data_IF_670823835215
#
_entry.id   IF_670823835215
#
_cell.length_a   1.000
_cell.length_b   1.000
_cell.length_c   1.000
_cell.angle_alpha   90.00
_cell.angle_beta   90.00
_cell.angle_gamma   90.00
#
_symmetry.space_group_name_H-M   'P 1'
#
loop_
_entity.id
_entity.type
_entity.pdbx_description
1 polymer ?
#
# COMPACT_ATOMS: atom_id res chain seq x y z
N UNK A 1 17.93 -22.02 -15.10
CA UNK A 1 16.69 -21.25 -16.23
C UNK A 1 15.49 -20.79 -15.93
N UNK A 2 14.46 -21.22 -14.71
CA UNK A 2 13.33 -20.53 -14.06
C UNK A 2 13.78 -18.82 -13.76
N UNK A 3 15.19 -19.06 -13.48
CA UNK A 3 15.11 -17.33 -12.77
C UNK A 3 15.73 -16.16 -13.53
N UNK A 4 15.81 -16.74 -15.21
CA UNK A 4 16.13 -15.86 -16.46
C UNK A 4 14.78 -15.69 -16.49
N UNK A 5 13.98 -16.74 -16.62
CA UNK A 5 12.48 -16.49 -17.26
C UNK A 5 11.84 -15.37 -16.31
N UNK A 6 11.63 -15.62 -15.39
CA UNK A 6 11.21 -14.47 -14.11
C UNK A 6 11.92 -13.18 -14.20
N UNK A 7 12.89 -13.21 -14.25
CA UNK A 7 13.74 -11.64 -14.78
C UNK A 7 13.34 -11.15 -16.20
N UNK A 8 13.13 -11.95 -17.34
CA UNK A 8 12.89 -11.38 -18.73
C UNK A 8 11.51 -11.35 -18.58
N UNK A 9 10.67 -12.12 -17.48
CA UNK A 9 9.13 -11.66 -17.61
C UNK A 9 8.88 -10.27 -16.80
N UNK A 10 9.72 -9.92 -15.65
CA UNK A 10 9.90 -8.53 -14.61
C UNK A 10 9.76 -7.43 -16.03
N UNK A 11 10.76 -7.91 -16.78
CA UNK A 11 11.89 -7.06 -17.32
C UNK A 11 10.76 -6.42 -18.43
N UNK A 12 9.71 -7.38 -19.16
CA UNK A 12 9.40 -7.34 -20.08
C UNK A 12 7.77 -6.47 -20.02
N UNK A 13 7.17 -6.58 -18.81
CA UNK A 13 6.44 -5.76 -18.11
C UNK A 13 6.67 -4.46 -18.03
N UNK A 14 5.31 -3.85 -18.74
CA UNK A 14 5.36 -2.04 -18.45
C UNK A 14 4.48 -2.01 -16.92
N UNK A 15 3.72 -3.16 -16.16
CA UNK A 15 3.07 -2.88 -14.81
C UNK A 15 2.08 -2.09 -15.02
N UNK A 16 1.03 -2.30 -16.14
CA UNK A 16 -0.14 -1.84 -16.62
C UNK A 16 -1.75 -3.08 -16.41
N UNK A 17 -2.84 -2.63 -15.97
CA UNK A 17 -3.73 -3.33 -15.90
C UNK A 17 -4.10 -4.32 -17.18
N UNK A 18 -3.85 -6.09 -16.67
CA UNK A 18 -4.00 -6.66 -18.02
C UNK A 18 -5.60 -6.72 -19.01
N UNK A 19 -5.46 -5.88 -19.61
CA UNK A 19 -7.00 -6.07 -20.62
C UNK A 19 -7.22 -7.50 -21.79
N UNK A 20 -8.09 -8.26 -21.40
CA UNK A 20 -9.08 -9.10 -22.10
C UNK A 20 -10.26 -8.91 -22.52
N UNK A 21 -9.84 -9.21 -24.06
CA UNK A 21 -11.09 -8.84 -24.90
C UNK A 21 -11.62 -10.29 -25.22
N UNK A 22 -11.67 -11.23 -24.89
CA UNK A 22 -12.46 -12.72 -24.91
C UNK A 22 -12.08 -13.33 -23.60
N UNK A 23 -13.27 -14.41 -23.86
CA UNK A 23 -13.46 -15.33 -22.25
C UNK A 23 -11.39 -16.83 -22.42
N UNK A 24 -11.52 -16.94 -23.72
CA UNK A 24 -10.51 -17.93 -23.67
C UNK A 24 -9.18 -17.11 -23.42
N UNK A 25 -8.77 -15.98 -23.62
CA UNK A 25 -7.80 -14.98 -22.60
C UNK A 25 -8.40 -14.80 -21.33
N UNK A 26 -9.22 -14.80 -20.31
CA UNK A 26 -9.86 -15.09 -19.14
C UNK A 26 -9.04 -16.54 -18.68
N UNK A 27 -9.46 -17.47 -19.56
CA UNK A 27 -8.93 -18.52 -19.22
C UNK A 27 -7.66 -19.44 -18.79
N UNK A 28 -7.21 -18.38 -20.25
CA UNK A 28 -5.28 -19.13 -19.91
C UNK A 28 -4.86 -17.79 -19.47
N UNK A 29 -5.23 -16.73 -18.63
CA UNK A 29 -4.46 -15.90 -17.49
C UNK A 29 -5.15 -16.00 -16.21
N UNK A 30 -6.05 -16.25 -16.05
CA UNK A 30 -6.93 -16.35 -15.00
C UNK A 30 -7.74 -17.77 -14.23
N UNK A 31 -8.18 -17.94 -15.22
CA UNK A 31 -8.85 -19.77 -14.07
C UNK A 31 -7.74 -20.84 -14.19
N UNK A 32 -7.00 -20.92 -15.66
CA UNK A 32 -5.77 -21.57 -15.26
C UNK A 32 -5.13 -21.83 -14.12
N UNK A 33 -4.91 -20.86 -13.42
CA UNK A 33 -3.63 -20.42 -12.12
C UNK A 33 -4.98 -20.50 -11.26
N UNK A 34 -5.70 -20.72 -11.21
CA UNK A 34 -7.38 -19.97 -10.06
C UNK A 34 -7.17 -18.64 -9.11
N UNK A 35 -6.81 -17.61 -10.66
CA UNK A 35 -6.66 -16.60 -9.43
C UNK A 35 -7.81 -15.84 -9.90
N UNK A 36 -9.06 -16.19 -10.00
CA UNK A 36 -10.03 -15.49 -10.16
C UNK A 36 -10.92 -15.08 -8.93
N UNK A 37 -11.56 -13.68 -8.86
CA UNK A 37 -12.18 -13.22 -7.81
C UNK A 37 -13.03 -13.52 -7.33
N UNK A 38 -13.71 -14.48 -8.12
CA UNK A 38 -15.08 -15.42 -7.82
C UNK A 38 -15.47 -16.13 -9.24
N UNK A 39 -16.39 -16.92 -8.88
CA UNK A 39 -16.66 -18.35 -9.42
C UNK A 39 -17.63 -17.77 -10.54
N UNK A 40 -17.95 -16.12 -10.61
CA UNK A 40 -18.90 -15.37 -11.76
C UNK A 40 -18.10 -15.25 -13.01
N UNK A 41 -17.91 -15.63 -14.28
CA UNK A 41 -17.96 -15.01 -15.37
C UNK A 41 -17.96 -13.93 -15.54
N UNK A 42 -16.61 -12.79 -15.74
CA UNK A 42 -16.45 -11.27 -15.86
C UNK A 42 -17.07 -10.98 -17.30
N UNK A 43 -17.85 -10.08 -17.47
CA UNK A 43 -18.29 -9.24 -18.68
C UNK A 43 -17.01 -9.31 -19.39
N UNK A 44 -16.67 -8.75 -20.73
CA UNK A 44 -16.09 -9.03 -21.93
C UNK A 44 -16.00 -7.41 -22.68
N UNK A 45 -15.12 -6.64 -22.56
CA UNK A 45 -13.49 -6.90 -22.02
C UNK A 45 -13.40 -6.62 -20.93
N UNK A 46 -12.85 -7.86 -20.15
CA UNK A 46 -12.07 -7.66 -18.60
C UNK A 46 -11.07 -7.03 -18.48
N UNK A 47 -10.87 -5.74 -17.21
CA UNK A 47 -9.66 -5.44 -16.81
C UNK A 47 -9.03 -6.29 -15.51
N UNK A 48 -8.59 -6.44 -15.38
CA UNK A 48 -7.76 -7.43 -14.39
C UNK A 48 -7.05 -6.55 -12.95
N UNK A 49 -6.99 -6.87 -12.36
CA UNK A 49 -5.90 -5.93 -11.08
C UNK A 49 -4.85 -6.49 -10.80
N UNK A 50 -4.35 -6.52 -12.23
CA UNK A 50 -2.92 -7.10 -11.72
C UNK A 50 -2.49 -7.01 -13.56
N UNK A 51 -0.97 -6.90 -13.27
CA UNK A 51 -0.44 -7.18 -14.90
C UNK A 51 0.16 -8.71 -15.55
N UNK A 52 0.53 -8.30 -16.53
CA UNK A 52 0.93 -9.82 -17.48
C UNK A 52 2.09 -10.68 -16.45
N UNK A 53 3.17 -9.82 -15.81
CA UNK A 53 4.27 -10.67 -14.88
C UNK A 53 3.21 -11.47 -14.15
N UNK A 54 2.05 -11.58 -13.69
CA UNK A 54 1.21 -12.65 -13.06
C UNK A 54 0.81 -13.60 -13.44
N UNK A 55 -0.09 -14.03 -15.11
CA UNK A 55 0.06 -14.91 -15.36
C UNK A 55 1.38 -15.84 -15.89
N UNK A 56 2.48 -14.97 -16.12
CA UNK A 56 3.91 -15.77 -17.09
C UNK A 56 4.60 -15.62 -15.68
N UNK A 57 4.42 -15.70 -14.66
CA UNK A 57 5.40 -16.12 -13.27
C UNK A 57 4.41 -17.53 -13.39
N UNK A 58 3.51 -17.20 -13.15
CA UNK A 58 2.74 -18.73 -12.82
C UNK A 58 2.93 -19.39 -13.57
N UNK A 59 3.23 -19.33 -14.99
CA UNK A 59 3.39 -20.47 -16.20
C UNK A 59 4.35 -20.98 -15.62
N UNK A 60 5.44 -20.12 -15.42
CA UNK A 60 6.87 -20.54 -15.09
C UNK A 60 6.85 -21.80 -14.01
N UNK A 61 6.47 -21.05 -12.67
CA UNK A 61 6.43 -21.94 -11.81
C UNK A 61 5.16 -23.47 -11.67
N UNK A 62 4.38 -22.79 -12.77
CA UNK A 62 3.45 -24.25 -13.05
C UNK A 62 4.58 -25.08 -14.17
N UNK A 63 5.46 -25.04 -15.15
CA UNK A 63 6.17 -25.97 -15.66
C UNK A 63 7.47 -26.18 -14.99
N UNK A 64 7.93 -25.36 -13.72
CA UNK A 64 8.36 -26.22 -13.03
C UNK A 64 8.03 -27.18 -12.02
N UNK A 65 6.83 -27.00 -11.23
CA UNK A 65 5.94 -28.21 -10.80
C UNK A 65 6.05 -29.39 -11.77
N UNK A 66 5.46 -29.25 -12.98
CA UNK A 66 5.54 -30.68 -13.76
C UNK A 66 6.33 -31.13 -14.14
N UNK A 67 7.80 -30.27 -14.06
CA UNK A 67 9.08 -31.29 -14.59
C UNK A 67 9.82 -31.60 -13.53
N UNK A 68 9.38 -30.76 -12.57
CA UNK A 68 9.91 -31.69 -10.95
C UNK A 68 9.15 -32.97 -10.88
N UNK A 69 7.77 -33.48 -10.69
CA UNK A 69 7.25 -34.25 -10.73
C UNK A 69 7.49 -35.18 -11.29
N UNK A 70 7.56 -35.06 -12.69
CA UNK A 70 8.19 -36.08 -13.50
C UNK A 70 9.54 -36.71 -13.28
N UNK A 71 10.51 -35.56 -12.80
CA UNK A 71 11.69 -36.18 -12.55
C UNK A 71 11.68 -36.98 -11.63
N UNK A 72 10.76 -37.04 -10.59
CA UNK A 72 10.50 -37.33 -9.30
C UNK A 72 10.27 -39.15 -9.56
N UNK A 73 9.11 -38.66 -10.03
CA UNK A 73 8.55 -40.33 -11.14
C UNK A 73 9.36 -41.12 -11.33
N UNK A 74 10.58 -41.22 -12.04
CA UNK A 74 11.25 -41.69 -12.88
C UNK A 74 12.93 -41.91 -11.79
N UNK A 75 13.07 -41.09 -11.19
CA UNK A 75 14.13 -40.80 -10.28
C UNK A 75 14.64 -41.85 -9.10
N UNK A 76 13.17 -42.48 -8.93
CA UNK A 76 13.07 -43.66 -7.70
C UNK A 76 13.07 -43.34 -6.39
N UNK A 77 11.94 -43.92 -5.79
CA UNK A 77 11.63 -44.11 -4.44
C UNK A 77 11.81 -43.46 -3.14
N UNK A 78 11.05 -42.36 -3.08
CA UNK A 78 10.63 -41.52 -2.13
C UNK A 78 9.26 -40.72 -1.94
N UNK A 79 9.26 -39.81 -0.92
CA UNK A 79 7.99 -38.89 -1.41
C UNK A 79 7.87 -37.81 -1.59
N UNK A 80 7.53 -38.19 -3.16
CA UNK A 80 7.61 -37.37 -4.27
C UNK A 80 6.89 -35.78 -4.34
N UNK A 81 5.62 -36.20 -3.21
CA UNK A 81 5.02 -34.36 -2.63
C UNK A 81 5.98 -34.10 -1.89
N UNK A 82 7.01 -34.36 -0.34
CA UNK A 82 7.55 -33.60 -0.02
C UNK A 82 8.69 -33.38 -0.37
N UNK A 83 9.40 -33.96 -1.69
CA UNK A 83 10.16 -33.22 -2.27
C UNK A 83 9.88 -32.42 -3.43
N UNK A 84 9.00 -32.55 -4.19
CA UNK A 84 8.46 -31.64 -4.97
C UNK A 84 7.84 -29.44 -4.39
N UNK A 85 7.14 -29.95 -2.82
CA UNK A 85 7.26 -28.94 -2.08
C UNK A 85 8.64 -28.01 -1.68
N UNK A 86 9.32 -29.02 -1.45
CA UNK A 86 10.64 -28.75 -1.48
C UNK A 86 10.86 -27.43 -2.29
N UNK A 87 11.06 -28.15 -3.48
CA UNK A 87 11.97 -27.42 -4.46
C UNK A 87 10.57 -26.00 -4.84
N UNK A 88 9.49 -26.39 -4.63
CA UNK A 88 8.20 -25.22 -4.83
C UNK A 88 8.68 -24.18 -3.79
N UNK A 89 9.10 -24.34 -2.75
CA UNK A 89 9.53 -23.57 -1.41
C UNK A 89 10.93 -22.52 -2.09
N UNK A 90 12.05 -23.51 -2.83
CA UNK A 90 13.30 -22.75 -3.17
C UNK A 90 12.88 -22.00 -4.65
N UNK A 91 11.95 -22.04 -5.38
CA UNK A 91 11.93 -21.36 -6.64
C UNK A 91 11.04 -20.13 -6.21
N UNK A 92 9.97 -20.45 -5.21
CA UNK A 92 9.29 -19.15 -4.73
C UNK A 92 10.33 -18.08 -3.83
N UNK A 93 10.82 -18.89 -3.49
CA UNK A 93 11.63 -17.65 -2.17
C UNK A 93 13.27 -17.18 -2.74
N UNK A 94 13.42 -18.18 -3.87
CA UNK A 94 15.17 -18.08 -4.07
C UNK A 94 15.22 -17.49 -5.52
N UNK A 95 13.90 -17.33 -6.51
CA UNK A 95 14.04 -16.91 -7.56
C UNK A 95 12.82 -15.86 -7.60
N UNK A 96 11.85 -16.31 -7.41
CA UNK A 96 10.70 -15.25 -7.61
C UNK A 96 10.37 -13.92 -6.31
N UNK A 97 10.92 -14.50 -5.67
CA UNK A 97 10.65 -13.19 -3.63
C UNK A 97 11.80 -12.44 -4.36
N UNK A 98 13.46 -13.16 -4.74
CA UNK A 98 14.27 -12.78 -5.38
C UNK A 98 14.46 -11.38 -6.22
N UNK A 99 13.70 -12.14 -7.20
CA UNK A 99 13.93 -10.90 -8.49
C UNK A 99 12.75 -9.75 -8.49
N UNK A 100 11.66 -10.06 -7.54
CA UNK A 100 10.94 -9.04 -7.12
C UNK A 100 11.50 -8.05 -6.41
N UNK A 101 12.17 -8.47 -5.36
CA UNK A 101 12.63 -7.92 -4.38
C UNK A 101 14.04 -6.89 -5.23
N UNK A 102 14.75 -7.41 -5.86
CA UNK A 102 15.65 -6.81 -6.69
C UNK A 102 15.19 -5.80 -7.67
N UNK A 103 13.87 -5.74 -8.11
CA UNK A 103 12.88 -5.30 -8.76
C UNK A 103 12.66 -3.98 -8.63
N UNK A 104 12.53 -3.75 -6.95
CA UNK A 104 11.75 -3.34 -5.92
C UNK A 104 12.86 -2.58 -5.32
N UNK A 105 13.78 -2.75 -4.87
CA UNK A 105 15.19 -2.43 -4.54
C UNK A 105 16.30 -1.39 -5.45
N UNK A 106 15.64 -1.57 -6.63
CA UNK A 106 16.38 -1.18 -8.02
C UNK A 106 15.61 0.20 -7.98
N UNK A 107 14.44 0.64 -7.43
CA UNK A 107 13.12 1.18 -7.68
C UNK A 107 13.44 2.64 -8.20
N UNK A 108 14.66 3.03 -8.56
CA UNK A 108 14.90 4.19 -9.25
C UNK A 108 14.07 4.68 -10.40
N UNK A 109 13.45 3.90 -10.90
CA UNK A 109 12.31 3.94 -12.66
C UNK A 109 11.04 3.70 -12.58
N UNK A 110 10.26 3.11 -11.57
CA UNK A 110 9.51 2.79 -10.90
C UNK A 110 8.13 4.18 -10.77
N UNK A 111 7.13 4.20 -12.01
CA UNK A 111 6.35 5.46 -11.47
C UNK A 111 5.03 5.13 -10.15
N UNK A 112 4.81 5.95 -9.21
CA UNK A 112 3.68 5.83 -8.73
C UNK A 112 2.74 4.46 -9.23
N UNK A 113 2.09 4.76 -10.42
CA UNK A 113 1.13 3.60 -11.09
C UNK A 113 1.77 2.45 -11.14
N UNK A 114 2.92 2.60 -11.46
CA UNK A 114 3.89 1.13 -12.00
C UNK A 114 3.88 0.68 -10.14
N UNK A 115 4.07 0.94 -9.42
CA UNK A 115 4.74 0.69 -7.85
C UNK A 115 3.01 -0.18 -7.04
N UNK A 116 2.28 0.79 -7.42
CA UNK A 116 0.42 0.47 -7.58
C UNK A 116 0.50 -0.86 -8.03
N UNK A 117 0.64 -0.76 -9.62
CA UNK A 117 0.25 -2.37 -9.85
C UNK A 117 1.56 -3.56 -9.43
N UNK A 118 2.50 -3.42 -9.31
CA UNK A 118 3.29 -3.92 -8.55
C UNK A 118 2.78 -4.71 -7.22
N UNK A 119 2.61 -3.74 -6.25
CA UNK A 119 1.70 -4.05 -5.43
C UNK A 119 0.48 -5.14 -5.27
N UNK A 120 -0.64 -4.72 -5.96
CA UNK A 120 -1.64 -5.26 -6.34
C UNK A 120 -1.33 -6.65 -6.92
N UNK A 121 0.06 -6.67 -8.16
CA UNK A 121 0.48 -7.99 -8.06
C UNK A 121 0.39 -8.81 -7.21
N UNK A 122 1.39 -8.33 -6.42
CA UNK A 122 1.77 -9.22 -5.03
C UNK A 122 0.46 -9.97 -4.43
N UNK A 123 -0.70 -9.49 -3.99
CA UNK A 123 -1.69 -9.98 -3.01
C UNK A 123 -2.65 -10.87 -4.40
N UNK A 124 -2.57 -10.97 -5.58
CA UNK A 124 -2.38 -11.99 -6.55
C UNK A 124 -1.76 -13.22 -6.61
N UNK A 125 -0.39 -12.82 -6.42
CA UNK A 125 0.54 -13.82 -6.63
C UNK A 125 0.52 -14.55 -5.40
N UNK A 126 -0.31 -14.08 -3.90
CA UNK A 126 -0.50 -14.65 -2.84
C UNK A 126 -1.65 -16.08 -2.79
N UNK A 127 -2.30 -15.81 -3.50
CA UNK A 127 -3.50 -16.55 -4.27
C UNK A 127 -2.74 -17.72 -5.14
N UNK A 128 -2.19 -17.18 -5.88
CA UNK A 128 -1.28 -18.27 -7.07
C UNK A 128 -0.66 -19.19 -6.56
N UNK A 129 0.10 -18.67 -5.41
CA UNK A 129 1.15 -19.83 -4.00
C UNK A 129 -0.06 -20.72 -3.49
N UNK A 130 -0.67 -20.45 -3.33
CA UNK A 130 -1.66 -21.70 -3.08
C UNK A 130 -2.25 -22.25 -3.64
N UNK A 131 -2.14 -21.87 -5.27
CA UNK A 131 -2.65 -22.82 -6.43
C UNK A 131 -1.63 -23.46 -6.59
N UNK A 132 -0.03 -23.18 -6.50
CA UNK A 132 0.96 -23.98 -6.72
C UNK A 132 1.24 -24.86 -6.18
N UNK A 133 0.67 -24.51 -4.91
CA UNK A 133 0.77 -25.90 -3.58
C UNK A 133 -0.37 -27.00 -3.97
N UNK A 134 -1.62 -26.52 -4.11
CA UNK A 134 -2.68 -27.77 -4.31
C UNK A 134 -2.22 -28.59 -5.98
N UNK A 135 -1.69 -27.80 -7.03
CA UNK A 135 -1.57 -28.39 -8.05
C UNK A 135 -0.34 -29.28 -8.00
N UNK A 136 0.52 -28.70 -7.45
CA UNK A 136 1.41 -29.82 -6.91
C UNK A 136 1.44 -31.27 -6.24
N UNK A 137 0.40 -30.91 -5.29
CA UNK A 137 -0.37 -32.21 -4.75
C UNK A 137 -1.24 -33.14 -5.14
N UNK A 138 -2.05 -32.41 -5.85
CA UNK A 138 -2.92 -32.82 -7.04
C UNK A 138 -2.01 -33.97 -8.07
N UNK A 139 -0.74 -33.66 -8.56
CA UNK A 139 0.21 -34.34 -9.58
C UNK A 139 0.86 -34.96 -8.98
N UNK A 140 1.08 -35.30 -7.08
CA UNK A 140 1.90 -36.35 -7.03
C UNK A 140 0.68 -37.27 -6.28
N UNK A 141 -0.73 -37.27 -6.68
CA UNK A 141 -1.65 -38.30 -6.18
C UNK A 141 -1.86 -38.00 -4.77
N UNK A 142 -1.33 -36.60 -3.66
CA UNK A 142 -2.14 -36.09 -2.64
C UNK A 142 -3.41 -35.65 -2.33
N UNK A 143 -3.89 -36.34 -1.31
CA UNK A 143 -5.31 -35.65 -1.46
C UNK A 143 -5.36 -34.21 -0.74
N UNK A 144 -6.32 -33.09 -1.40
CA UNK A 144 -5.97 -31.54 -1.46
C UNK A 144 -6.29 -31.50 0.36
N UNK A 145 -7.19 -32.05 0.98
CA UNK A 145 -7.68 -32.23 2.34
C UNK A 145 -6.20 -32.51 3.34
N UNK A 146 -5.08 -33.29 2.97
CA UNK A 146 -4.07 -33.20 3.71
C UNK A 146 -3.07 -31.82 3.19
N UNK A 147 -3.40 -30.98 2.52
CA UNK A 147 -2.27 -30.15 2.59
C UNK A 147 -2.66 -28.60 3.10
N UNK A 148 -4.38 -28.39 2.98
CA UNK A 148 -4.79 -27.58 3.50
C UNK A 148 -4.54 -27.15 5.39
N UNK A 149 -4.40 -28.06 6.04
CA UNK A 149 -3.92 -28.23 7.78
C UNK A 149 -2.76 -27.22 7.71
N UNK A 150 -2.29 -27.45 6.53
CA UNK A 150 -0.31 -27.02 7.31
C UNK A 150 -0.26 -25.46 6.30
N UNK A 151 -1.32 -24.57 6.40
CA UNK A 151 -0.90 -22.92 6.06
C UNK A 151 0.04 -22.51 7.06
N UNK A 152 0.76 -21.68 7.30
CA UNK A 152 1.68 -20.73 8.05
C UNK A 152 2.16 -19.68 7.55
N UNK A 153 3.24 -19.57 6.14
CA UNK A 153 3.56 -18.63 5.60
C UNK A 153 3.66 -18.16 4.32
N UNK A 154 3.47 -16.82 3.49
CA UNK A 154 3.35 -16.53 2.41
C UNK A 154 4.79 -16.18 1.62
N UNK A 155 5.44 -17.40 0.95
CA UNK A 155 6.10 -17.47 0.46
C UNK A 155 7.16 -16.14 -0.09
N UNK A 156 6.34 -15.34 -0.59
CA UNK A 156 6.82 -13.65 -1.19
C UNK A 156 6.81 -12.70 -0.30
N UNK A 157 6.68 -13.04 1.07
CA UNK A 157 6.30 -11.91 2.41
C UNK A 157 6.95 -10.48 2.38
N UNK A 158 8.35 -11.31 1.70
CA UNK A 158 9.42 -10.37 1.93
C UNK A 158 9.60 -9.46 1.14
N UNK A 159 9.26 -9.66 -0.36
CA UNK A 159 8.75 -8.42 -1.92
C UNK A 159 7.80 -8.08 -1.60
N UNK A 160 6.69 -8.78 -1.06
CA UNK A 160 5.38 -7.81 -0.87
C UNK A 160 5.52 -6.47 0.02
N UNK A 161 5.97 -6.85 1.37
CA UNK A 161 6.49 -5.90 2.01
C UNK A 161 6.92 -4.77 1.38
N UNK A 162 8.26 -5.21 0.93
CA UNK A 162 8.98 -4.56 0.34
C UNK A 162 8.18 -3.45 -0.85
N UNK A 163 7.25 -4.02 -1.48
CA UNK A 163 6.42 -3.26 -2.87
C UNK A 163 5.49 -2.17 -2.06
N UNK A 164 4.90 -2.49 -1.25
CA UNK A 164 3.89 -1.91 -0.27
C UNK A 164 4.75 -0.66 0.12
N UNK A 165 6.29 -0.79 1.19
CA UNK A 165 7.09 0.45 1.25
C UNK A 165 7.41 1.45 0.06
N UNK A 166 8.07 0.63 -1.05
CA UNK A 166 8.57 1.19 -2.37
C UNK A 166 7.03 2.49 -2.71
N UNK A 167 6.33 1.66 -2.75
CA UNK A 167 4.42 2.63 -3.10
C UNK A 167 4.49 3.57 -2.39
N UNK A 168 4.24 3.51 -0.66
CA UNK A 168 4.35 4.41 0.48
C UNK A 168 5.83 5.21 0.29
N UNK A 169 6.62 4.84 -0.12
CA UNK A 169 7.93 6.14 0.02
C UNK A 169 7.49 6.97 -1.65
N UNK A 170 7.14 6.52 -2.55
CA UNK A 170 6.71 7.48 -3.75
C UNK A 170 5.89 8.28 -3.58
N UNK A 171 4.79 7.77 -2.78
CA UNK A 171 3.22 8.66 -2.32
C UNK A 171 3.95 9.77 -1.53
N UNK A 172 4.48 9.49 -0.92
CA UNK A 172 5.01 10.38 0.98
C UNK A 172 6.17 11.56 -0.12
N UNK A 173 7.48 11.27 -1.28
CA UNK A 173 7.91 11.73 -1.88
C UNK A 173 7.03 13.06 -2.83
N UNK A 174 5.68 12.41 -3.71
CA UNK A 174 4.95 13.30 -3.98
C UNK A 174 4.39 14.27 -3.58
N UNK A 175 3.84 13.85 -2.28
CA UNK A 175 3.31 14.84 -1.09
C UNK A 175 4.08 15.99 -0.45
N UNK A 176 5.70 15.39 -0.31
CA UNK A 176 6.72 16.17 -0.10
C UNK A 176 6.55 17.22 -1.05
N UNK A 177 6.73 17.22 -2.30
CA UNK A 177 6.69 17.63 -3.09
C UNK A 177 5.47 19.05 -3.70
N UNK A 178 4.65 18.68 -3.31
CA UNK A 178 3.53 19.90 -3.06
C UNK A 178 3.64 20.87 -2.28
N UNK A 179 3.82 20.03 -0.43
CA UNK A 179 4.27 20.28 0.71
C UNK A 179 5.51 21.47 0.63
N UNK A 180 6.34 21.37 -0.43
CA UNK A 180 7.20 22.60 -0.40
C UNK A 180 6.48 23.77 -0.61
N UNK A 181 5.56 24.12 -1.30
CA UNK A 181 5.20 25.42 -1.56
C UNK A 181 4.49 25.63 -0.29
N UNK A 182 4.74 25.03 0.94
CA UNK A 182 4.74 25.85 2.33
C UNK A 182 5.59 27.12 2.76
N UNK A 183 6.77 27.21 1.84
CA UNK A 183 7.38 28.20 1.93
C UNK A 183 6.67 29.93 1.96
N UNK A 184 5.55 29.25 0.53
CA UNK A 184 4.90 30.97 0.79
C UNK A 184 3.70 30.72 1.55
N UNK A 185 3.71 30.10 3.03
CA UNK A 185 2.99 30.18 4.05
C UNK A 185 3.40 31.72 5.01
N UNK A 186 2.46 32.88 5.18
CA UNK A 186 2.46 33.92 5.42
C UNK A 186 2.10 33.70 7.06
N UNK A 187 3.64 33.53 7.82
CA UNK A 187 2.94 33.21 9.32
C UNK A 187 3.04 34.62 10.10
N UNK A 188 3.37 35.69 9.42
CA UNK A 188 2.58 37.16 10.00
C UNK A 188 1.71 38.21 9.43
N UNK A 189 0.62 37.14 8.95
CA UNK A 189 -0.68 37.54 8.37
C UNK A 189 -1.21 38.19 8.86
N UNK A 190 -2.05 39.64 8.94
CA UNK A 190 -3.22 40.03 9.26
C UNK A 190 -4.31 39.16 9.39
N UNK A 191 -4.60 38.71 8.07
CA UNK A 191 -6.57 38.15 7.85
C UNK A 191 -5.69 36.35 7.00
N UNK A 192 -6.47 35.45 7.85
CA UNK A 192 -5.69 33.83 7.20
C UNK A 192 -6.42 33.93 5.77
N UNK A 193 -6.03 33.02 5.28
CA UNK A 193 -5.87 32.82 3.59
C UNK A 193 -7.26 32.20 3.21
N UNK A 194 -8.16 32.96 2.08
CA UNK A 194 -9.29 32.25 1.89
C UNK A 194 -9.51 31.25 1.08
N UNK A 195 -10.05 29.94 2.02
CA UNK A 195 -9.76 28.69 1.46
C UNK A 195 -8.77 28.39 1.45
N UNK A 196 -7.76 28.60 2.74
CA UNK A 196 -6.52 27.73 2.80
C UNK A 196 -5.44 28.21 2.36
N UNK A 197 -4.16 27.45 2.82
CA UNK A 197 -2.94 27.69 1.81
C UNK A 197 -2.84 26.63 0.27
N UNK A 198 -2.16 27.49 -0.56
CA UNK A 198 -2.33 26.40 -1.91
C UNK A 198 -1.41 25.10 -1.86
N UNK A 199 0.13 25.17 -0.59
CA UNK A 199 -0.02 23.61 -0.77
C UNK A 199 -1.13 22.63 0.07
N UNK A 200 -2.24 22.85 0.77
CA UNK A 200 -3.05 22.21 1.06
C UNK A 200 -3.93 21.69 -0.04
N UNK A 201 -4.52 22.63 -0.76
CA UNK A 201 -5.18 22.61 -1.88
C UNK A 201 -4.66 21.71 -2.87
N UNK A 202 -3.53 22.02 -3.70
CA UNK A 202 -2.28 21.00 -4.22
C UNK A 202 -2.49 19.50 -3.45
N UNK A 203 -1.64 19.15 -2.55
CA UNK A 203 -1.85 17.83 -1.76
C UNK A 203 -3.65 17.26 -1.59
N UNK A 204 -4.39 17.93 -1.36
CA UNK A 204 -5.97 17.82 -1.07
C UNK A 204 -6.66 17.05 -2.88
N UNK A 205 -5.83 17.83 -4.08
CA UNK A 205 -6.64 17.18 -5.16
C UNK A 205 -5.42 16.07 -5.71
N UNK A 206 -4.17 16.58 -5.39
CA UNK A 206 -3.58 14.80 -5.57
C UNK A 206 -4.18 13.80 -4.69
N UNK A 207 -4.21 13.82 -3.70
CA UNK A 207 -5.35 12.72 -3.14
C UNK A 207 -6.03 12.23 -3.49
N UNK A 208 -7.20 13.08 -3.85
CA UNK A 208 -8.39 12.70 -4.50
C UNK A 208 -8.28 11.97 -5.97
N UNK A 209 -7.19 12.59 -6.66
CA UNK A 209 -7.02 11.96 -7.76
C UNK A 209 -6.15 10.74 -7.40
N UNK A 210 -4.70 10.51 -6.75
CA UNK A 210 -4.48 8.95 -5.94
C UNK A 210 -5.33 8.22 -5.88
N UNK A 211 -6.57 8.95 -5.01
CA UNK A 211 -7.45 7.58 -4.32
C UNK A 211 -8.24 7.07 -5.74
N UNK A 212 -8.71 8.06 -6.71
CA UNK A 212 -9.55 7.47 -7.69
C UNK A 212 -8.42 6.09 -8.63
N UNK A 213 -7.57 6.52 -8.59
CA UNK A 213 -6.90 5.33 -9.70
C UNK A 213 -6.20 4.54 -8.67
N UNK A 214 -6.11 4.13 -7.27
CA UNK A 214 -5.71 3.33 -6.06
C UNK A 214 -6.97 2.33 -5.84
N UNK A 215 -8.22 3.06 -6.02
CA UNK A 215 -9.72 2.20 -5.99
C UNK A 215 -9.46 1.14 -7.04
N UNK A 216 -8.86 1.77 -8.00
CA UNK A 216 -9.02 0.37 -9.51
C UNK A 216 -8.31 -0.77 -9.83
N UNK A 217 -7.03 -0.43 -8.91
CA UNK A 217 -5.71 -1.24 -9.00
C UNK A 217 -4.90 -2.04 -7.85
N UNK A 218 -5.20 -1.57 -6.68
CA UNK A 218 -5.03 -1.70 -5.26
C UNK A 218 -6.10 -2.52 -4.62
N UNK A 219 -6.03 -3.52 -3.65
CA UNK A 219 -6.78 -4.31 -2.91
C UNK A 219 -7.46 -3.40 -1.93
N UNK A 220 -8.83 -3.33 -1.15
CA UNK A 220 -9.09 -2.57 -0.61
C UNK A 220 -8.09 -2.58 1.15
N UNK A 221 -7.61 -3.73 1.48
CA UNK A 221 -6.96 -3.58 2.40
C UNK A 221 -5.70 -2.62 2.56
N UNK A 222 -4.94 -2.62 1.15
CA UNK A 222 -3.66 -2.08 0.63
C UNK A 222 -4.22 -0.74 0.69
N UNK A 223 -4.79 -0.58 -0.35
CA UNK A 223 -5.71 1.01 0.25
C UNK A 223 -5.70 1.71 1.14
N UNK A 224 -6.19 1.10 2.09
CA UNK A 224 -6.25 1.35 3.77
C UNK A 224 -4.94 1.72 4.27
N UNK A 225 -4.10 0.88 4.09
CA UNK A 225 -3.06 1.04 4.96
C UNK A 225 -2.24 2.08 4.66
N UNK A 226 -2.22 2.54 3.26
CA UNK A 226 -1.33 3.13 2.07
C UNK A 226 -2.06 4.93 2.24
N UNK A 227 -3.77 4.80 2.25
CA UNK A 227 -4.27 6.32 3.08
C UNK A 227 -3.69 6.63 3.94
N UNK A 228 -3.71 5.72 5.29
CA UNK A 228 -3.37 6.04 6.51
C UNK A 228 -2.16 6.22 6.94
N UNK A 229 -1.04 5.51 6.06
CA UNK A 229 0.37 6.19 5.90
C UNK A 229 0.80 7.58 5.78
N UNK A 230 0.35 7.47 4.19
CA UNK A 230 0.34 9.45 3.90
C UNK A 230 -0.26 9.98 4.75
N UNK A 231 -1.47 9.57 5.19
CA UNK A 231 -2.08 10.79 6.57
C UNK A 231 -1.20 11.09 7.45
N UNK A 232 -0.97 10.08 7.87
CA UNK A 232 0.38 10.29 8.75
C UNK A 232 1.38 11.09 8.79
N UNK A 233 1.93 10.99 7.56
CA UNK A 233 2.83 11.77 6.85
C UNK A 233 3.01 12.72 6.25
N UNK A 234 1.58 13.41 5.77
CA UNK A 234 1.03 14.42 6.04
C UNK A 234 0.76 15.39 7.62
N UNK A 235 0.66 14.20 8.47
CA UNK A 235 0.37 15.35 9.59
C UNK A 235 1.91 15.97 10.26
N UNK A 236 2.91 14.43 10.14
CA UNK A 236 4.30 14.84 10.70
C UNK A 236 4.59 16.23 9.78
N UNK A 237 4.51 16.34 8.93
CA UNK A 237 5.08 17.29 8.01
C UNK A 237 4.33 18.80 8.31
N UNK A 238 2.90 18.73 8.56
CA UNK A 238 2.15 20.03 9.40
C UNK A 238 2.44 20.68 10.67
N UNK A 239 2.91 19.41 11.40
CA UNK A 239 3.99 19.69 12.45
C UNK A 239 5.40 20.10 12.54
N UNK A 240 5.84 20.00 11.29
CA UNK A 240 7.24 20.28 11.03
C UNK A 240 7.36 21.82 10.58
N UNK A 241 5.80 22.54 9.80
CA UNK A 241 6.17 23.65 9.51
C UNK A 241 6.03 24.62 10.60
N UNK A 242 5.88 23.99 11.70
CA UNK A 242 5.45 25.05 12.65
C UNK A 242 7.18 25.18 13.62
N UNK A 243 7.72 23.93 13.57
CA UNK A 243 8.90 23.63 14.19
C UNK A 243 10.12 24.14 12.90
N UNK A 244 9.73 24.91 12.07
CA UNK A 244 10.73 25.13 11.17
C UNK A 244 11.47 26.02 11.75
N UNK A 245 12.88 26.72 11.71
CA UNK A 245 13.52 27.50 12.03
C UNK A 245 13.43 28.88 11.74
N UNK A 246 13.13 28.98 9.74
CA UNK A 246 12.38 29.90 9.71
C UNK A 246 11.22 30.72 10.07
N UNK A 247 10.41 29.60 11.18
CA UNK A 247 9.42 30.98 11.54
C UNK A 247 9.65 31.21 13.03
N UNK A 248 9.69 32.62 13.38
CA UNK A 248 10.22 32.75 14.44
C UNK A 248 8.94 33.45 14.74
N UNK A 249 8.05 33.43 14.42
CA UNK A 249 6.79 33.81 14.60
C UNK A 249 5.53 33.67 14.24
N UNK A 250 4.43 33.66 14.28
CA UNK A 250 3.09 33.82 14.08
C UNK A 250 1.95 34.42 14.41
N UNK A 251 1.51 34.98 13.53
CA UNK A 251 -0.20 35.26 14.06
C UNK A 251 -1.07 34.31 14.56
N UNK A 252 -2.34 34.68 15.12
CA UNK A 252 -3.41 34.02 14.98
C UNK A 252 -4.33 33.50 14.15
N UNK A 253 -4.18 34.39 12.99
CA UNK A 253 -4.08 34.53 11.64
C UNK A 253 -3.90 33.21 10.67
N UNK A 254 -2.28 33.16 10.93
CA UNK A 254 -1.89 31.71 10.23
C UNK A 254 -2.02 30.42 10.81
N UNK A 255 -2.22 30.96 11.97
CA UNK A 255 -2.93 29.61 13.07
C UNK A 255 -3.82 29.20 12.35
N UNK A 256 -5.19 30.03 12.17
CA UNK A 256 -6.73 29.88 11.68
C UNK A 256 -6.20 29.54 9.72
N UNK A 257 -5.10 29.94 9.22
CA UNK A 257 -4.91 29.06 8.20
C UNK A 257 -4.47 27.91 8.15
N UNK A 258 -4.09 27.22 8.86
CA UNK A 258 -3.64 25.80 8.74
C UNK A 258 -4.12 25.25 9.40
N UNK A 259 -5.64 25.80 10.80
CA UNK A 259 -6.92 25.03 10.68
C UNK A 259 -7.44 24.72 9.31
N UNK A 260 -7.71 25.44 8.61
CA UNK A 260 -8.30 25.56 7.20
C UNK A 260 -7.33 24.07 6.89
N UNK A 261 -6.31 24.32 6.30
CA UNK A 261 -5.56 23.43 5.85
C UNK A 261 -6.26 21.61 6.04
N UNK A 262 -6.32 21.86 7.82
CA UNK A 262 -6.08 20.32 8.24
C UNK A 262 -7.60 19.90 8.33
N UNK A 263 -8.60 21.24 8.42
CA UNK A 263 -9.60 20.41 8.01
C UNK A 263 -10.13 20.01 6.35
N UNK A 264 -9.11 20.81 5.26
CA UNK A 264 -9.27 19.71 3.85
C UNK A 264 -8.84 18.44 4.29
N UNK A 265 -7.49 18.03 4.89
CA UNK A 265 -7.20 16.68 5.11
C UNK A 265 -7.83 15.76 5.81
N UNK A 266 -8.69 16.22 7.11
CA UNK A 266 -9.73 15.73 8.26
C UNK A 266 -10.97 15.24 6.76
N UNK A 267 -11.47 16.57 6.22
CA UNK A 267 -12.89 16.07 4.85
C UNK A 267 -12.59 14.92 4.30
N UNK A 268 -11.16 15.22 3.56
CA UNK A 268 -10.71 14.23 2.44
C UNK A 268 -10.78 12.77 3.40
N UNK A 269 -10.17 12.27 4.73
CA UNK A 269 -10.33 11.48 5.53
C UNK A 269 -11.68 10.88 5.84
N UNK A 270 -12.31 11.52 6.33
CA UNK A 270 -13.38 11.27 6.59
C UNK A 270 -14.21 10.36 4.89
N UNK A 271 -14.14 11.51 4.43
CA UNK A 271 -14.65 10.79 2.95
C UNK A 271 -14.44 9.64 2.32
N UNK A 272 -13.10 8.68 2.87
CA UNK A 272 -12.66 7.68 2.61
C UNK A 272 -12.96 7.07 3.66
N UNK A 273 -13.28 7.00 4.64
CA UNK A 273 -13.57 6.21 6.15
C UNK A 273 -14.75 5.42 5.40
N UNK A 274 -15.59 6.25 4.54
CA UNK A 274 -17.07 5.65 4.12
C UNK A 274 -16.80 4.57 2.95
N UNK A 275 -15.27 4.54 2.31
CA UNK A 275 -15.26 3.16 1.28
C UNK A 275 -14.85 1.82 2.43
N UNK A 276 -14.84 1.86 3.54
CA UNK A 276 -14.22 1.06 4.13
C UNK A 276 -15.77 0.25 5.02
N UNK A 277 -16.59 1.11 5.54
CA UNK A 277 -18.06 0.96 6.11
C UNK A 277 -18.39 -0.62 5.88
N UNK A 278 -18.60 -1.16 4.91
CA UNK A 278 -18.99 -2.47 4.44
C UNK A 278 -17.98 -3.15 4.80
N UNK A 279 -16.89 -3.33 5.26
CA UNK A 279 -15.97 -4.44 5.11
C UNK A 279 -15.95 -4.89 6.95
N UNK A 280 -16.78 -4.33 7.71
CA UNK A 280 -17.17 -4.75 9.35
C UNK A 280 -15.31 -4.12 9.65
N UNK A 281 -15.28 -3.08 9.46
CA UNK A 281 -13.61 -2.26 9.33
C UNK A 281 -14.21 -0.82 9.99
N UNK A 282 -14.38 -0.71 11.39
CA UNK A 282 -14.67 0.01 12.41
C UNK A 282 -13.71 0.96 12.34
N UNK A 283 -12.68 0.06 12.62
CA UNK A 283 -11.04 0.22 13.10
C UNK A 283 -10.51 1.29 11.93
N UNK A 284 -11.11 1.55 10.70
CA UNK A 284 -10.76 2.34 9.40
C UNK A 284 -10.71 3.73 9.74
N UNK A 285 -12.04 4.01 9.88
CA UNK A 285 -12.56 5.47 10.45
C UNK A 285 -11.53 6.08 11.26
N UNK A 286 -11.46 5.32 12.99
CA UNK A 286 -10.34 5.45 13.16
C UNK A 286 -8.88 5.70 13.61
N UNK A 287 -8.50 5.03 12.69
CA UNK A 287 -7.05 5.06 12.36
C UNK A 287 -6.90 6.44 11.24
N UNK A 288 -7.76 6.48 10.02
CA UNK A 288 -7.75 7.50 9.72
C UNK A 288 -7.45 9.03 10.68
N UNK A 289 -8.73 8.85 11.62
CA UNK A 289 -8.99 9.98 12.40
C UNK A 289 -7.57 10.33 13.25
N UNK A 290 -7.54 8.90 13.66
CA UNK A 290 -5.78 8.96 14.48
C UNK A 290 -4.61 9.98 14.14
N UNK A 291 -5.13 9.51 12.45
CA UNK A 291 -3.18 9.92 11.70
C UNK A 291 -3.17 11.86 11.68
N UNK A 292 -4.46 11.78 11.64
CA UNK A 292 -4.25 13.84 11.76
C UNK A 292 -4.52 13.74 13.39
N UNK A 293 -4.37 13.45 14.58
CA UNK A 293 -4.65 14.00 15.89
C UNK A 293 -3.65 15.00 16.38
N UNK A 294 -2.46 14.48 16.02
CA UNK A 294 -1.36 15.59 16.51
C UNK A 294 -1.18 17.11 16.07
N UNK A 295 -2.14 17.45 15.09
CA UNK A 295 -1.66 18.69 14.10
C UNK A 295 -2.96 19.27 14.96
N UNK A 296 -4.33 18.72 14.96
CA UNK A 296 -5.59 19.05 15.66
C UNK A 296 -5.28 19.01 16.81
N UNK A 297 -4.47 18.65 17.62
CA UNK A 297 -4.58 19.30 19.30
C UNK A 297 -3.50 20.33 19.33
N UNK A 298 -2.72 20.53 18.40
CA UNK A 298 -1.74 21.81 18.70
C UNK A 298 -2.15 22.65 17.54
N UNK A 299 -3.33 22.23 17.05
CA UNK A 299 -3.66 23.88 16.71
C UNK A 299 -5.08 24.38 17.50
N UNK A 300 -5.57 23.10 18.34
CA UNK A 300 -6.57 23.68 19.33
C UNK A 300 -5.72 24.17 20.57
N UNK A 301 -4.64 23.78 21.12
CA UNK A 301 -3.67 24.43 21.62
C UNK A 301 -3.33 25.89 21.47
N UNK A 302 -2.96 26.08 20.40
CA UNK A 302 -2.37 27.95 19.82
C UNK A 302 -4.00 28.21 19.73
N UNK A 303 -5.50 27.77 19.52
CA UNK A 303 -6.36 28.89 19.65
C UNK A 303 -6.83 28.56 20.76
N UNK A 304 -6.56 27.81 22.17
CA UNK A 304 -7.05 28.34 23.32
C UNK A 304 -6.86 29.47 23.59
N UNK A 305 -7.79 29.83 24.67
CA UNK A 305 -7.71 30.91 25.43
C UNK A 305 -7.42 30.70 26.60
N UNK A 306 -6.66 29.25 27.20
CA UNK A 306 -6.67 28.47 28.11
C UNK A 306 -5.27 28.07 27.91
N UNK A 307 -4.02 28.22 27.24
CA UNK A 307 -3.30 27.53 26.91
C UNK A 307 -2.12 26.51 27.95
N UNK A 308 -2.07 27.28 29.59
CA UNK A 308 -1.69 27.13 30.37
C UNK A 308 -2.46 25.47 31.04
N UNK A 309 -3.30 25.24 30.78
CA UNK A 309 -4.09 24.18 31.17
C UNK A 309 -2.91 22.80 30.16
N UNK A 310 -2.18 22.72 29.34
CA UNK A 310 -1.54 22.05 29.21
C UNK A 310 -0.19 21.48 29.97
N UNK A 311 0.03 22.50 30.94
CA UNK A 311 1.07 22.02 32.22
C UNK A 311 0.46 21.11 32.68
N UNK A 312 -1.28 20.87 32.73
CA UNK A 312 -1.71 20.17 34.14
C UNK A 312 -1.64 18.57 33.16
N UNK A 313 -0.96 17.71 33.71
CA UNK A 313 -0.78 16.23 33.49
C UNK A 313 -2.13 15.81 32.92
N UNK A 314 -3.15 16.15 33.79
CA UNK A 314 -4.66 15.25 33.69
C UNK A 314 -5.08 16.06 32.53
N UNK A 315 -5.01 17.61 32.47
CA UNK A 315 -6.24 17.79 31.15
C UNK A 315 -4.74 17.15 29.91
N UNK A 316 -3.53 17.30 30.01
CA UNK A 316 -2.91 16.88 28.45
C UNK A 316 -3.08 15.42 29.07
N UNK A 317 -2.91 14.66 29.56
CA UNK A 317 -3.72 13.25 28.74
C UNK A 317 -5.06 13.23 28.25
N UNK A 318 -6.10 13.99 28.80
CA UNK A 318 -7.08 13.77 28.16
C UNK A 318 -7.71 14.67 26.98
N UNK A 319 -6.91 15.19 26.74
CA UNK A 319 -7.44 16.19 25.12
C UNK A 319 -6.01 16.85 24.38
N UNK A 320 -4.89 16.59 25.40
CA UNK A 320 -3.57 17.02 24.08
C UNK A 320 -2.26 16.18 24.20
N UNK A 321 -3.07 14.04 24.51
CA UNK A 321 -2.31 12.65 24.69
C UNK A 321 -1.42 12.74 23.55
N UNK A 322 -1.24 13.34 22.58
CA UNK A 322 -0.61 13.07 20.86
C UNK A 322 0.61 14.19 20.67
N UNK A 323 0.55 15.40 21.87
CA UNK A 323 1.36 16.36 21.01
C UNK A 323 2.58 15.95 22.24
N UNK A 324 3.46 16.12 21.41
CA UNK A 324 5.22 16.17 22.44
C UNK A 324 5.29 17.78 22.85
N UNK A 325 5.97 17.32 23.98
CA UNK A 325 5.91 18.49 25.48
C UNK A 325 6.82 19.51 24.59
N UNK A 326 8.06 18.73 23.74
CA UNK A 326 9.63 18.91 23.48
C UNK A 326 8.93 20.17 22.31
N UNK A 327 8.41 19.36 21.80
CA UNK A 327 7.98 19.81 20.56
C UNK A 327 7.01 21.41 20.57
N UNK A 328 6.31 21.04 21.49
CA UNK A 328 5.04 22.47 21.87
C UNK A 328 6.04 23.46 22.60
N UNK A 329 6.65 23.27 23.11
CA UNK A 329 7.59 24.16 23.88
C UNK A 329 9.01 24.34 22.62
N UNK A 330 8.60 23.87 22.20
CA UNK A 330 9.32 24.82 20.42
C UNK A 330 8.33 25.94 20.01
N UNK A 331 7.67 25.60 19.50
CA UNK A 331 6.42 26.09 18.82
C UNK A 331 6.07 27.12 19.97
N UNK A 332 5.96 27.08 21.40
CA UNK A 332 5.22 28.05 21.93
C UNK A 332 6.30 29.11 22.58
#
# INVERSE_FOLDING_TARGET
DCRRQVAEALAADKFDQMLMRKEYEYSMNVLAFGIQSSDITPAFPYVAPFSCTVPDICRIVRSFIEDSVSFMVHGGGGDTYAAVKKYLGRILSEVVNASIQKLVDSGSGLSVSQAMQVAANMSIMERACEFFTRHAAQLCGVPLRAVERGRRDFPLRKSRDAAEALLLRLLCSKVDEFMRQSDGVNWIADDPPAGGNEYANEVTIYLETLTSTAQQILPLPVLRRVLVAVLVHISERIIALFLNDSVKRFSGSAVIGIDTDLKMFESFAENMSSLFLDSHQDSAASEMKSALMEPRQLVNLLMSNSPENFLNPVIREKSYNKLDYKKVAIIS
#
